data_IF_384322152676
#
_entry.id   IF_384322152676
#
_cell.length_a   1.000
_cell.length_b   1.000
_cell.length_c   1.000
_cell.angle_alpha   90.00
_cell.angle_beta   90.00
_cell.angle_gamma   90.00
#
_symmetry.space_group_name_H-M   'P 1'
#
loop_
_entity.id
_entity.type
_entity.pdbx_description
1 polymer ?
#
# COMPACT_ATOMS: atom_id res chain seq x y z
N UNK A 1 56.14 6.09 2.33
CA UNK A 1 55.53 4.49 2.04
C UNK A 1 54.22 4.17 2.65
N UNK A 2 53.73 3.74 1.12
CA UNK A 2 52.74 3.31 1.16
C UNK A 2 51.74 2.31 1.43
N UNK A 3 51.39 1.04 2.13
CA UNK A 3 51.06 -0.37 1.73
C UNK A 3 49.88 -0.26 0.88
N UNK A 4 50.15 -0.89 0.17
CA UNK A 4 48.93 -0.91 -0.98
C UNK A 4 48.07 -2.35 -0.24
N UNK A 5 46.99 -2.15 -0.22
CA UNK A 5 46.41 -2.78 0.71
C UNK A 5 46.03 -4.28 0.08
N UNK A 6 45.73 -5.48 0.48
CA UNK A 6 46.09 -6.93 -0.47
C UNK A 6 44.39 -6.98 -0.50
N UNK A 7 43.89 -7.49 -1.84
CA UNK A 7 42.77 -7.62 -2.29
C UNK A 7 42.68 -9.18 -1.78
N UNK A 8 42.42 -10.08 -1.32
CA UNK A 8 42.09 -11.69 -1.34
C UNK A 8 41.02 -12.03 -2.27
N UNK A 9 42.22 -12.96 -2.76
CA UNK A 9 41.56 -13.87 -3.88
C UNK A 9 40.05 -14.65 -4.07
N UNK A 10 39.27 -13.93 -2.84
CA UNK A 10 38.15 -14.62 -2.86
C UNK A 10 37.15 -14.45 -4.28
N UNK A 11 37.61 -13.56 -4.69
CA UNK A 11 36.35 -13.13 -5.36
C UNK A 11 36.03 -13.36 -6.94
N UNK A 12 36.85 -14.83 -7.22
CA UNK A 12 37.25 -15.37 -8.82
C UNK A 12 36.53 -16.75 -8.64
N UNK A 13 35.48 -17.08 -8.37
CA UNK A 13 34.49 -18.44 -8.76
C UNK A 13 33.47 -18.09 -8.27
N UNK A 14 31.97 -17.75 -9.18
CA UNK A 14 31.68 -18.79 -9.78
C UNK A 14 30.93 -18.09 -11.25
N UNK A 15 31.26 -17.96 -12.16
CA UNK A 15 30.73 -17.64 -13.16
C UNK A 15 30.24 -19.06 -14.08
N UNK A 16 29.10 -19.86 -13.88
CA UNK A 16 28.41 -20.65 -14.45
C UNK A 16 27.59 -21.52 -13.75
N UNK A 17 27.12 -20.69 -12.59
CA UNK A 17 25.54 -21.74 -11.40
C UNK A 17 24.55 -21.24 -12.42
N UNK A 18 24.36 -20.81 -13.75
CA UNK A 18 22.44 -21.16 -13.67
C UNK A 18 21.87 -22.04 -13.61
N UNK A 19 21.47 -22.63 -12.20
CA UNK A 19 20.13 -23.42 -12.58
C UNK A 19 19.17 -22.63 -13.06
N UNK A 20 18.22 -24.21 -13.39
CA UNK A 20 17.35 -23.88 -14.53
C UNK A 20 16.22 -23.00 -13.47
N UNK A 21 15.74 -22.23 -14.03
CA UNK A 21 14.22 -21.33 -13.82
C UNK A 21 12.98 -22.79 -13.41
N UNK A 22 12.95 -23.30 -12.48
CA UNK A 22 11.82 -24.40 -12.06
C UNK A 22 10.22 -22.97 -11.97
N UNK A 23 9.99 -22.89 -13.43
CA UNK A 23 8.46 -22.23 -12.97
C UNK A 23 7.89 -23.13 -12.44
N UNK A 24 7.61 -22.28 -11.30
CA UNK A 24 6.59 -23.13 -10.50
C UNK A 24 5.08 -22.03 -11.08
N UNK A 25 4.44 -22.59 -11.74
CA UNK A 25 2.82 -22.39 -12.03
C UNK A 25 2.02 -22.02 -10.60
N UNK A 26 2.35 -21.42 -9.50
CA UNK A 26 1.42 -20.70 -8.20
C UNK A 26 0.12 -20.81 -9.03
N UNK A 27 -0.72 -22.07 -9.61
CA UNK A 27 -2.59 -21.85 -9.34
C UNK A 27 -2.37 -20.77 -7.96
N UNK A 28 -2.87 -20.12 -8.18
CA UNK A 28 -3.29 -18.88 -7.21
C UNK A 28 -5.06 -19.53 -7.21
N UNK A 29 -5.17 -20.82 -6.72
CA UNK A 29 -6.49 -21.20 -6.08
C UNK A 29 -6.83 -20.12 -5.21
N UNK A 30 -8.11 -19.79 -5.53
CA UNK A 30 -8.73 -18.57 -4.56
C UNK A 30 -8.58 -19.87 -3.20
N UNK A 31 -8.15 -18.92 -2.13
CA UNK A 31 -8.09 -19.08 -0.70
C UNK A 31 -9.21 -18.95 -0.56
N UNK A 32 -10.83 -20.04 -0.70
CA UNK A 32 -12.03 -19.52 0.70
C UNK A 32 -11.60 -18.99 1.54
N UNK A 33 -11.72 -17.30 1.71
CA UNK A 33 -11.06 -16.84 2.92
C UNK A 33 -12.40 -17.15 3.98
N UNK A 34 -12.41 -17.46 5.08
CA UNK A 34 -13.90 -17.80 5.92
C UNK A 34 -14.54 -16.19 6.08
N UNK A 35 -15.67 -16.02 5.40
CA UNK A 35 -16.55 -15.30 5.59
C UNK A 35 -17.21 -15.32 7.28
N UNK A 36 -16.25 -15.15 7.84
CA UNK A 36 -16.34 -14.61 9.37
C UNK A 36 -16.90 -12.95 8.90
N UNK A 37 -17.98 -12.64 10.29
CA UNK A 37 -18.70 -11.38 10.59
C UNK A 37 -17.82 -10.38 10.81
N UNK A 38 -16.28 -10.30 10.62
CA UNK A 38 -15.24 -9.10 10.37
C UNK A 38 -14.25 -9.29 9.29
N UNK A 39 -15.40 -9.35 7.98
CA UNK A 39 -14.64 -9.42 6.45
C UNK A 39 -14.67 -8.02 6.34
N UNK A 40 -13.67 -7.07 6.46
CA UNK A 40 -13.19 -5.56 5.79
C UNK A 40 -12.99 -5.51 4.27
N UNK A 41 -13.34 -4.84 3.67
CA UNK A 41 -12.22 -5.39 2.07
C UNK A 41 -12.13 -3.29 2.31
N UNK A 42 -10.39 -3.18 1.66
CA UNK A 42 -9.67 -1.99 1.71
C UNK A 42 -10.76 -1.41 0.34
N UNK A 43 -10.82 -0.34 0.01
CA UNK A 43 -11.40 0.61 -0.94
C UNK A 43 -10.50 0.88 -1.68
N UNK A 44 -10.07 0.65 -2.81
CA UNK A 44 -9.08 1.70 -3.31
C UNK A 44 -9.96 2.86 -4.71
N UNK A 45 -10.00 3.79 -4.23
CA UNK A 45 -10.51 5.18 -4.65
C UNK A 45 -9.69 5.45 -6.08
N UNK A 46 -10.29 6.03 -7.31
CA UNK A 46 -9.55 6.63 -8.58
C UNK A 46 -10.10 8.40 -8.00
N UNK A 47 -8.75 8.91 -7.98
CA UNK A 47 -9.22 10.61 -7.80
C UNK A 47 -8.77 10.99 -9.34
N UNK A 48 -8.91 12.19 -9.50
CA UNK A 48 -8.71 13.12 -10.71
C UNK A 48 -7.36 13.64 -10.07
N UNK A 49 -6.72 14.15 -10.75
CA UNK A 49 -5.39 14.88 -10.63
C UNK A 49 -5.02 16.33 -9.64
N UNK A 50 -6.55 16.78 -9.58
CA UNK A 50 -6.32 18.29 -8.94
C UNK A 50 -6.85 17.92 -7.60
N UNK A 51 -7.69 16.96 -7.44
CA UNK A 51 -8.15 16.44 -6.31
C UNK A 51 -7.00 15.81 -5.28
N UNK A 52 -6.57 15.02 -6.35
CA UNK A 52 -5.16 13.78 -5.54
C UNK A 52 -4.16 15.07 -5.09
N UNK A 53 -3.86 16.02 -5.88
CA UNK A 53 -2.58 16.94 -5.29
C UNK A 53 -2.95 18.02 -4.40
N UNK A 54 -4.56 18.29 -4.44
CA UNK A 54 -5.42 19.01 -3.19
C UNK A 54 -5.13 18.23 -1.86
N UNK A 55 -5.43 16.76 -1.86
CA UNK A 55 -5.61 16.28 -0.68
C UNK A 55 -4.00 15.87 -0.11
N UNK A 56 -2.87 15.27 -1.13
CA UNK A 56 -1.60 15.47 -1.01
C UNK A 56 -1.28 16.61 0.15
N UNK A 57 -1.43 18.07 -0.46
CA UNK A 57 -0.37 19.31 0.08
C UNK A 57 -1.67 19.30 1.71
N UNK A 58 -3.01 18.92 1.28
CA UNK A 58 -3.53 18.91 2.78
C UNK A 58 -3.09 18.10 3.53
N UNK A 59 -2.61 16.90 3.35
CA UNK A 59 -1.68 16.32 4.02
C UNK A 59 -0.66 16.39 4.64
N UNK A 60 -0.05 16.98 4.07
CA UNK A 60 1.79 17.62 4.27
C UNK A 60 1.21 18.70 5.32
N UNK A 61 0.10 19.74 5.24
CA UNK A 61 0.20 20.90 5.99
C UNK A 61 -0.34 20.59 7.66
N UNK A 62 -1.42 19.42 7.75
CA UNK A 62 -1.87 18.92 8.94
C UNK A 62 -1.00 17.70 9.62
N UNK A 63 0.06 17.29 8.93
CA UNK A 63 0.94 16.06 8.86
C UNK A 63 -0.16 14.71 9.28
N UNK A 64 -0.66 14.46 8.53
CA UNK A 64 -1.83 13.96 8.25
C UNK A 64 -1.19 12.77 6.58
N UNK A 65 -1.90 11.46 7.04
CA UNK A 65 -1.93 10.53 6.24
C UNK A 65 -2.95 11.04 4.89
N UNK A 66 -2.90 10.44 4.00
CA UNK A 66 -4.37 10.80 2.87
C UNK A 66 -5.53 10.10 3.24
N UNK A 67 -4.64 8.68 3.78
CA UNK A 67 -6.34 7.89 4.35
C UNK A 67 -7.00 8.17 5.58
N UNK A 68 -6.06 8.81 6.40
CA UNK A 68 -6.63 9.33 7.82
C UNK A 68 -7.71 10.87 7.38
N UNK A 69 -7.31 11.77 6.47
CA UNK A 69 -7.76 12.24 5.50
C UNK A 69 -9.58 12.32 5.09
N UNK A 70 -9.17 11.14 4.24
CA UNK A 70 -10.65 10.14 3.81
C UNK A 70 -11.33 9.81 4.36
N UNK A 71 -11.04 8.99 5.55
CA UNK A 71 -12.00 8.16 6.64
C UNK A 71 -12.24 9.40 7.69
N UNK A 72 -11.60 10.91 8.00
CA UNK A 72 -12.11 11.39 8.64
C UNK A 72 -13.04 12.52 7.72
N UNK A 73 -13.19 12.50 6.53
CA UNK A 73 -13.55 13.25 5.54
C UNK A 73 -15.16 12.54 5.38
N UNK A 74 -15.05 11.20 5.75
CA UNK A 74 -16.15 10.08 4.98
C UNK A 74 -17.26 10.21 6.39
N UNK A 75 -16.65 9.64 7.58
CA UNK A 75 -17.23 9.85 9.08
C UNK A 75 -18.15 11.13 9.17
N UNK A 76 -17.71 12.58 9.07
CA UNK A 76 -18.35 13.41 8.49
C UNK A 76 -19.43 13.84 7.88
N UNK A 77 -19.06 13.10 6.94
CA UNK A 77 -20.47 13.09 6.04
C UNK A 77 -21.32 12.52 6.01
N UNK A 78 -21.26 11.09 6.71
CA UNK A 78 -21.92 9.86 7.06
C UNK A 78 -23.23 10.84 8.17
N UNK A 79 -22.37 10.99 9.48
CA UNK A 79 -22.74 11.90 10.58
C UNK A 79 -24.04 12.89 10.02
N UNK A 80 -23.51 13.58 9.29
CA UNK A 80 -24.45 14.35 8.36
C UNK A 80 -25.61 14.06 8.04
N UNK A 81 -25.41 12.80 7.46
CA UNK A 81 -26.35 12.62 6.07
C UNK A 81 -27.55 11.97 7.45
N UNK A 82 -26.82 10.87 7.94
CA UNK A 82 -27.68 10.25 9.26
C UNK A 82 -28.69 11.59 10.25
N UNK A 83 -27.83 12.54 10.21
CA UNK A 83 -28.85 13.52 11.10
C UNK A 83 -29.69 14.00 10.31
N UNK A 84 -29.70 14.45 9.13
CA UNK A 84 -30.64 14.80 8.15
C UNK A 84 -31.78 13.76 7.77
N UNK A 85 -31.35 12.93 7.88
CA UNK A 85 -32.58 11.60 7.86
C UNK A 85 -33.36 11.56 8.70
N UNK A 86 -32.71 11.56 10.00
CA UNK A 86 -33.43 11.85 11.30
C UNK A 86 -34.61 13.20 11.44
N UNK A 87 -33.98 14.40 11.21
CA UNK A 87 -34.62 15.23 11.11
C UNK A 87 -35.95 15.22 10.16
N UNK A 88 -36.37 14.24 9.47
CA UNK A 88 -36.89 14.59 8.41
C UNK A 88 -38.12 13.24 8.68
N UNK A 89 -37.98 12.55 10.09
CA UNK A 89 -38.88 11.45 10.43
C UNK A 89 -39.56 12.11 11.55
#
# INVERSE_FOLDING_TARGET
MSKPASLTSGLVAVKGHAAPAVTHVQTLRPSEKPVGQNYYKALTVKLDRERYEALKNLGVKLDKKSQEIFTEALDLWVEKELASARATQ
#
